data_IF_869191123560
#
_entry.id   IF_869191123560
#
_cell.length_a   1.000
_cell.length_b   1.000
_cell.length_c   1.000
_cell.angle_alpha   90.00
_cell.angle_beta   90.00
_cell.angle_gamma   90.00
#
_symmetry.space_group_name_H-M   'P 1'
#
loop_
_entity.id
_entity.type
_entity.pdbx_description
1 polymer ?
#
# COMPACT_ATOMS: atom_id res chain seq x y z
N UNK A 1 0.99 -2.42 -11.96
CA UNK A 1 -0.59 -2.48 -11.80
C UNK A 1 -1.19 -0.94 -11.68
N UNK A 2 -2.23 -0.79 -12.44
CA UNK A 2 -2.82 0.66 -11.79
C UNK A 2 -4.01 0.57 -11.87
N UNK A 3 -4.51 1.08 -10.33
CA UNK A 3 -6.15 1.79 -10.68
C UNK A 3 -6.78 2.83 -10.65
N UNK A 4 -7.61 2.53 -10.88
CA UNK A 4 -8.44 4.28 -11.64
C UNK A 4 -9.91 4.08 -11.05
N UNK A 5 -9.95 5.80 -9.97
CA UNK A 5 -11.43 5.69 -9.42
C UNK A 5 -11.77 7.18 -9.61
N UNK A 6 -12.80 7.40 -9.42
CA UNK A 6 -13.48 8.97 -9.30
C UNK A 6 -13.10 9.92 -8.50
N UNK A 7 -12.38 9.17 -7.17
CA UNK A 7 -11.89 9.43 -5.90
C UNK A 7 -10.46 8.81 -5.60
N UNK A 8 -9.75 9.40 -4.82
CA UNK A 8 -8.90 8.88 -4.17
C UNK A 8 -9.23 7.34 -3.73
N UNK A 9 -10.85 7.29 -2.48
CA UNK A 9 -10.76 6.63 -1.90
C UNK A 9 -11.27 5.32 -2.73
N UNK A 10 -12.18 5.74 -3.79
CA UNK A 10 -12.21 4.42 -4.99
C UNK A 10 -11.00 3.88 -5.44
N UNK A 11 -9.97 4.66 -6.09
CA UNK A 11 -8.83 3.88 -6.32
C UNK A 11 -8.11 3.40 -5.71
N UNK A 12 -7.63 3.88 -4.18
CA UNK A 12 -7.38 2.48 -3.24
C UNK A 12 -8.08 1.63 -3.13
N UNK A 13 -9.39 1.56 -2.95
CA UNK A 13 -10.02 0.70 -2.83
C UNK A 13 -10.34 -0.76 -4.07
N UNK A 14 -9.81 -0.11 -5.34
CA UNK A 14 -9.31 -1.09 -6.21
C UNK A 14 -8.02 -1.79 -6.43
N UNK A 15 -7.24 -0.76 -5.81
CA UNK A 15 -6.24 -1.28 -5.86
C UNK A 15 -6.14 -2.43 -4.83
N UNK A 16 -6.74 -2.81 -3.79
CA UNK A 16 -6.60 -3.34 -2.76
C UNK A 16 -7.14 -4.45 -2.76
N UNK A 17 -7.94 -4.52 -3.65
CA UNK A 17 -8.79 -5.87 -4.09
C UNK A 17 -7.54 -6.45 -5.06
N UNK A 18 -7.18 -5.94 -6.22
CA UNK A 18 -6.21 -5.81 -6.77
C UNK A 18 -4.87 -6.46 -6.56
N UNK A 19 -5.18 -6.06 -5.72
CA UNK A 19 -3.60 -6.14 -5.04
C UNK A 19 -4.04 -8.18 -4.05
N UNK A 20 -5.21 -7.98 -3.31
CA UNK A 20 -5.46 -8.71 -2.74
C UNK A 20 -5.98 -10.66 -3.59
N UNK A 21 -6.29 -10.30 -4.98
CA UNK A 21 -6.51 -11.34 -5.90
C UNK A 21 -5.14 -11.56 -6.91
N UNK A 22 -3.82 -11.03 -6.89
CA UNK A 22 -2.76 -11.07 -7.09
C UNK A 22 -2.05 -12.67 -6.61
N UNK A 23 -1.91 -13.35 -7.85
CA UNK A 23 -1.33 -14.49 -7.45
C UNK A 23 0.32 -14.60 -8.19
N UNK A 24 1.13 -14.69 -7.64
CA UNK A 24 2.42 -14.95 -8.21
C UNK A 24 3.47 -15.88 -7.51
N UNK A 25 3.79 -16.93 -8.43
CA UNK A 25 4.27 -18.25 -7.37
C UNK A 25 5.96 -18.01 -8.19
N UNK A 26 6.69 -18.37 -7.06
CA UNK A 26 8.09 -18.86 -7.18
C UNK A 26 8.50 -17.68 -6.98
N UNK A 27 8.21 -16.66 -6.38
CA UNK A 27 9.31 -15.06 -6.55
C UNK A 27 8.55 -14.30 -4.99
N UNK A 28 9.52 -13.87 -4.52
CA UNK A 28 9.23 -13.13 -3.97
C UNK A 28 9.15 -11.28 -4.44
N UNK A 29 7.55 -10.73 -3.72
CA UNK A 29 7.65 -9.45 -4.37
C UNK A 29 7.28 -8.73 -2.95
N UNK A 30 6.76 -7.34 -3.43
CA UNK A 30 7.02 -6.66 -2.40
C UNK A 30 5.23 -6.25 -2.69
N UNK A 31 4.14 -7.25 -3.07
CA UNK A 31 2.91 -7.08 -3.05
C UNK A 31 2.53 -7.17 -1.42
N UNK A 32 2.93 -7.43 -0.17
CA UNK A 32 3.08 -7.53 0.98
C UNK A 32 3.12 -6.14 1.49
N UNK A 33 3.87 -5.64 0.89
CA UNK A 33 4.14 -4.08 1.38
C UNK A 33 3.19 -3.26 0.85
N UNK A 34 2.92 -2.89 -0.62
CA UNK A 34 2.15 -2.42 -1.02
C UNK A 34 0.40 -2.46 -0.02
N UNK A 35 0.14 -3.79 -0.17
CA UNK A 35 -1.01 -4.05 1.46
C UNK A 35 -1.18 -3.22 2.72
N UNK A 36 -0.12 -3.65 3.14
CA UNK A 36 -0.11 -2.96 3.97
C UNK A 36 0.26 -1.33 4.14
N UNK A 37 0.64 -0.92 3.42
CA UNK A 37 0.78 0.56 2.82
C UNK A 37 -0.48 1.61 2.79
N UNK A 38 -1.27 0.35 1.68
CA UNK A 38 -2.75 1.06 1.60
C UNK A 38 -4.06 0.58 2.94
N UNK A 39 -3.52 -0.11 3.61
CA UNK A 39 -4.37 -0.44 4.93
C UNK A 39 -3.69 0.81 5.91
N UNK A 40 -2.49 1.63 5.87
CA UNK A 40 -2.14 2.59 6.90
C UNK A 40 -3.22 3.85 6.66
N UNK A 41 -3.42 4.31 8.04
CA UNK A 41 -4.43 5.47 7.95
C UNK A 41 -3.24 6.64 7.97
N UNK A 42 -1.90 6.76 7.91
CA UNK A 42 -1.76 8.16 7.50
C UNK A 42 -1.95 8.44 5.83
N UNK A 43 -1.28 7.13 4.89
CA UNK A 43 -1.24 7.21 3.78
C UNK A 43 -2.77 7.39 3.09
N UNK A 44 -4.20 7.11 3.84
CA UNK A 44 -5.21 7.03 3.34
C UNK A 44 -5.12 8.72 3.60
N UNK A 45 -4.60 9.38 4.54
CA UNK A 45 -5.30 10.37 4.88
C UNK A 45 -4.34 11.75 3.31
N UNK A 46 -3.62 11.12 3.01
CA UNK A 46 -3.09 11.88 2.14
C UNK A 46 -1.82 13.00 2.65
N UNK A 47 -1.50 13.18 4.03
CA UNK A 47 -0.46 13.60 4.70
C UNK A 47 0.80 13.24 4.56
N UNK A 48 1.50 12.71 3.47
CA UNK A 48 3.24 11.72 3.61
C UNK A 48 3.97 12.68 2.50
N UNK A 49 5.25 12.43 2.95
CA UNK A 49 6.24 13.13 1.73
C UNK A 49 7.36 11.95 2.00
N UNK A 50 8.05 12.72 1.70
CA UNK A 50 9.42 11.59 0.33
C UNK A 50 9.73 10.69 1.69
N UNK A 51 9.80 10.72 3.10
CA UNK A 51 10.41 9.77 3.88
C UNK A 51 9.43 9.46 4.55
N UNK A 52 8.35 9.14 4.25
CA UNK A 52 7.19 8.71 4.87
C UNK A 52 7.23 7.21 4.77
N UNK A 53 7.61 6.39 4.09
CA UNK A 53 8.01 4.83 4.33
C UNK A 53 9.16 4.57 4.93
N UNK A 54 10.34 5.30 4.79
CA UNK A 54 11.48 4.74 5.68
C UNK A 54 11.02 4.69 7.19
N UNK A 55 10.29 6.22 7.43
CA UNK A 55 9.26 6.11 8.90
C UNK A 55 8.42 5.18 9.24
N UNK A 56 7.85 4.74 8.21
CA UNK A 56 6.47 3.53 8.61
C UNK A 56 7.42 2.09 8.72
N UNK A 57 8.36 1.82 8.20
CA UNK A 57 9.33 0.51 8.25
C UNK A 57 9.67 0.87 9.42
N UNK A 58 10.89 1.65 10.04
CA UNK A 58 11.23 2.01 11.11
C UNK A 58 10.34 1.67 12.49
N UNK A 59 9.11 1.93 12.00
CA UNK A 59 8.03 1.76 13.61
C UNK A 59 7.83 0.18 13.26
N UNK A 60 7.24 -0.33 11.97
CA UNK A 60 7.11 -1.28 11.67
C UNK A 60 8.31 -2.30 12.21
N UNK A 61 9.43 -2.54 12.09
CA UNK A 61 10.36 -2.98 12.64
C UNK A 61 10.35 -3.21 14.07
N UNK A 62 9.88 -2.49 15.01
CA UNK A 62 9.83 -2.02 16.51
C UNK A 62 11.69 -1.90 16.60
N UNK A 63 11.74 -1.59 18.32
CA UNK A 63 13.41 -1.64 18.75
C UNK A 63 13.79 -3.26 18.46
#
# INVERSE_FOLDING_TARGET
IIAHGEDRKSAIARMRVALDEMVLNGIKTNVPLHQWLLSDPGFLEGGFNIHYLEKRLADRAGP
#
